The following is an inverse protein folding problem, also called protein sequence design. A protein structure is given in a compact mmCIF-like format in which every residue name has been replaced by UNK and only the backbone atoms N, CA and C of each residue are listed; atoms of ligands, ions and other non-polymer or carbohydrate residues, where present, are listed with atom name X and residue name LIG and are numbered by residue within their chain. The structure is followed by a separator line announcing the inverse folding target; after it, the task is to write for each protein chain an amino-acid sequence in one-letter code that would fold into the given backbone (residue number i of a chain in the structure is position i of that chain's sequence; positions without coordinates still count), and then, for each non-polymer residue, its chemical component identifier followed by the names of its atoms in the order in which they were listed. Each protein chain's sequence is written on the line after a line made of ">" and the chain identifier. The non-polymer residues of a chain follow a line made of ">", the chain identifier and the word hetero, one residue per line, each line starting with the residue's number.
data_IF_615636074862
#
_entry.id   IF_615636074862
#
_cell.length_a   1.000
_cell.length_b   1.000
_cell.length_c   1.000
_cell.angle_alpha   90.00
_cell.angle_beta   90.00
_cell.angle_gamma   90.00
#
_symmetry.space_group_name_H-M   'P 1'
#
loop_
_entity.id
_entity.type
_entity.pdbx_description
1 polymer ?
#
# COMPACT_ATOMS: atom_id res chain seq x y z
N UNK A 1 -0.09 -9.69 10.46
CA UNK A 1 1.07 -8.79 11.19
C UNK A 1 1.97 -9.75 10.93
N UNK A 2 2.08 -11.68 11.41
CA UNK A 2 3.00 -11.99 11.75
C UNK A 2 3.85 -12.64 10.71
N UNK A 3 3.08 -12.64 9.00
CA UNK A 3 3.82 -12.75 7.89
C UNK A 3 4.69 -11.73 7.35
N UNK A 4 4.59 -10.39 7.86
CA UNK A 4 5.09 -9.48 7.67
C UNK A 4 6.43 -9.27 8.30
N UNK A 5 6.25 -9.75 9.14
CA UNK A 5 7.68 -9.50 10.12
C UNK A 5 8.30 -10.69 9.90
N UNK A 6 7.74 -12.24 10.06
CA UNK A 6 8.86 -13.00 9.45
C UNK A 6 9.52 -12.48 8.23
N UNK A 7 9.34 -12.02 7.05
CA UNK A 7 9.86 -12.03 5.47
C UNK A 7 10.21 -10.66 6.02
N UNK A 8 10.00 -9.31 6.56
CA UNK A 8 11.10 -8.18 7.14
C UNK A 8 12.14 -9.23 7.75
N UNK A 9 11.95 -9.59 8.56
CA UNK A 9 13.16 -10.25 9.53
C UNK A 9 14.01 -11.39 8.51
N UNK A 10 13.54 -11.49 7.56
CA UNK A 10 14.27 -12.19 6.63
C UNK A 10 15.41 -11.56 5.48
N UNK A 11 14.59 -10.19 5.21
CA UNK A 11 15.33 -9.32 4.52
C UNK A 11 16.02 -8.01 5.12
N UNK A 12 16.10 -8.13 6.05
CA UNK A 12 16.91 -6.94 7.35
C UNK A 12 18.12 -6.44 6.50
N UNK A 13 18.91 -7.49 6.21
CA UNK A 13 19.97 -7.39 5.84
C UNK A 13 20.44 -7.66 4.13
N UNK A 14 19.32 -7.47 3.45
CA UNK A 14 19.56 -7.60 1.40
C UNK A 14 18.86 -6.27 1.19
N UNK A 15 17.64 -5.09 1.44
CA UNK A 15 17.11 -4.03 0.94
C UNK A 15 17.51 -3.43 1.30
N UNK A 16 17.42 -2.12 0.84
CA UNK A 16 17.55 -0.60 1.27
C UNK A 16 16.85 -0.16 1.65
N UNK A 17 15.56 -0.37 1.36
CA UNK A 17 14.74 0.04 1.88
C UNK A 17 13.40 -1.41 2.02
N UNK A 18 12.29 -1.07 2.82
CA UNK A 18 10.97 -2.15 2.85
C UNK A 18 10.23 -1.25 2.54
N UNK A 19 8.98 -1.66 1.88
CA UNK A 19 7.70 -1.63 1.31
C UNK A 19 6.47 -2.92 1.92
N UNK A 20 5.96 -1.77 2.45
CA UNK A 20 4.66 -3.07 3.10
C UNK A 20 3.49 -2.71 1.91
N UNK A 21 2.69 -4.04 1.25
CA UNK A 21 1.60 -3.89 0.09
C UNK A 21 0.80 -4.46 0.75
N UNK A 22 -0.28 -3.32 0.83
CA UNK A 22 -1.82 -3.66 1.29
C UNK A 22 -2.64 -3.83 0.48
N UNK A 23 -2.77 -3.39 -0.89
CA UNK A 23 -2.88 -2.76 -1.69
C UNK A 23 -2.94 -3.34 -3.17
N UNK A 24 -2.95 -5.03 -3.22
CA UNK A 24 -3.29 -6.22 -4.13
C UNK A 24 -4.70 -6.63 -4.32
N UNK A 25 -5.61 -5.76 -5.53
CA UNK A 25 -6.58 -6.64 -5.83
C UNK A 25 -6.88 -7.89 -5.76
N UNK A 26 -5.96 -8.74 -6.11
CA UNK A 26 -5.64 -10.12 -6.19
C UNK A 26 -5.52 -11.22 -4.94
N UNK A 27 -5.88 -10.68 -4.09
CA UNK A 27 -4.83 -11.17 -2.89
C UNK A 27 -6.68 -10.95 -1.37
N UNK A 28 -7.28 -12.25 -1.88
CA UNK A 28 -8.89 -11.91 -1.24
C UNK A 28 -8.55 -10.76 0.36
N UNK A 29 -9.07 -10.57 0.68
CA UNK A 29 -9.04 -9.79 2.04
C UNK A 29 -8.10 -9.17 1.73
N UNK A 30 -6.72 -8.63 1.10
CA UNK A 30 -5.59 -7.95 1.68
C UNK A 30 -5.79 -6.29 2.27
N UNK A 31 -6.70 -5.91 0.72
CA UNK A 31 -7.48 -4.39 1.36
C UNK A 31 -7.96 -3.95 2.20
N UNK A 32 -8.43 -4.74 2.89
CA UNK A 32 -9.36 -5.01 4.54
C UNK A 32 -8.13 -4.93 5.50
N UNK A 33 -7.00 -5.05 5.40
CA UNK A 33 -6.20 -4.28 6.52
C UNK A 33 -5.46 -3.09 6.03
N UNK A 34 -6.05 -2.70 4.90
CA UNK A 34 -5.59 -1.13 4.75
C UNK A 34 -6.96 -0.34 5.85
N UNK A 35 -6.19 -0.08 7.16
CA UNK A 35 -7.03 0.14 7.74
C UNK A 35 -5.98 1.47 8.98
N UNK A 36 -6.66 2.11 9.67
CA UNK A 36 -5.48 2.87 10.33
C UNK A 36 -4.74 1.46 11.66
N UNK A 37 -5.48 1.13 12.32
CA UNK A 37 -5.12 -0.02 13.33
C UNK A 37 -4.16 -0.89 12.97
N UNK A 38 -4.54 -1.71 11.88
CA UNK A 38 -3.26 -2.46 11.30
C UNK A 38 -2.09 -1.80 10.62
N UNK A 39 -2.34 -1.07 10.50
CA UNK A 39 -1.45 -0.25 10.08
C UNK A 39 -0.63 0.85 10.60
N UNK A 40 -0.78 1.36 11.99
CA UNK A 40 0.10 1.78 12.89
C UNK A 40 0.48 0.37 13.76
N UNK A 41 0.09 -0.42 13.76
CA UNK A 41 1.02 -1.59 14.89
C UNK A 41 2.19 -2.41 13.52
N UNK A 42 1.55 -2.63 12.27
CA UNK A 42 2.56 -2.81 11.29
C UNK A 42 4.06 -2.20 11.03
N UNK A 43 3.38 -0.99 11.33
CA UNK A 43 4.72 -0.04 11.18
C UNK A 43 5.67 0.60 12.29
N UNK A 44 4.93 0.29 13.74
CA UNK A 44 5.85 0.07 15.08
C UNK A 44 6.36 -0.45 15.52
N UNK A 45 5.80 -1.88 14.87
CA UNK A 45 6.62 -3.04 14.77
C UNK A 45 7.74 -2.74 13.81
N UNK A 46 8.01 -2.69 12.51
CA UNK A 46 8.79 -2.98 11.43
C UNK A 46 9.86 -1.61 12.11
N UNK A 47 9.59 -0.75 12.36
CA UNK A 47 10.81 0.39 12.95
C UNK A 47 11.48 -0.05 13.38
N UNK A 48 10.98 -0.71 14.65
CA UNK A 48 12.02 -1.76 16.21
C UNK A 48 12.62 -2.17 15.35
N UNK A 49 12.16 -3.02 14.36
CA UNK A 49 12.96 -4.22 13.59
C UNK A 49 14.60 -3.83 12.44
N UNK A 50 14.20 -2.21 12.24
CA UNK A 50 15.04 -2.05 11.47
C UNK A 50 15.37 -0.63 11.12
N UNK A 51 16.53 0.18 11.08
CA UNK A 51 16.62 1.58 10.63
C UNK A 51 16.10 2.21 9.63
N UNK A 52 16.41 1.05 8.46
CA UNK A 52 16.14 1.34 7.06
C UNK A 52 14.73 1.81 7.22
N UNK A 53 14.55 2.60 5.61
CA UNK A 53 13.89 3.53 4.89
C UNK A 53 12.11 2.58 4.54
N UNK A 54 10.82 2.39 5.47
CA UNK A 54 9.75 2.08 5.36
C UNK A 54 8.53 2.45 4.80
N UNK A 55 7.88 1.77 3.74
CA UNK A 55 6.95 2.57 3.02
C UNK A 55 5.91 1.59 3.11
N UNK A 56 4.52 2.74 2.84
CA UNK A 56 3.61 2.10 2.47
C UNK A 56 2.90 2.00 1.18
N UNK A 57 2.65 0.97 0.41
CA UNK A 57 2.34 0.94 -1.09
C UNK A 57 0.82 0.91 -0.80
N UNK A 58 -0.20 1.98 -1.58
CA UNK A 58 -1.35 2.12 -1.25
C UNK A 58 -2.36 1.75 -2.73
N UNK A 59 -3.57 1.14 -2.37
CA UNK A 59 -4.59 1.30 -3.40
C UNK A 59 -5.40 2.58 -4.02
N UNK A 60 -5.54 3.14 -5.32
CA UNK A 60 -6.09 4.51 -6.09
C UNK A 60 -7.58 3.88 -6.02
N UNK A 61 -8.05 2.79 -5.02
CA UNK A 61 -9.54 3.00 -5.10
C UNK A 61 -10.10 3.17 -3.71
N UNK A 62 -9.24 3.76 -3.00
CA UNK A 62 -10.18 4.16 -1.43
C UNK A 62 -10.33 5.31 -1.23
N UNK A 63 -11.52 5.63 -1.00
CA UNK A 63 -12.01 7.21 -0.72
C UNK A 63 -11.08 7.80 0.14
N UNK A 64 -11.05 9.07 -0.25
CA UNK A 64 -9.84 9.85 -0.27
C UNK A 64 -9.65 10.01 1.20
N UNK A 65 -10.70 10.50 1.99
CA UNK A 65 -10.90 10.45 3.43
C UNK A 65 -9.58 9.08 3.94
N UNK A 66 -10.27 8.25 3.84
CA UNK A 66 -10.22 6.89 4.01
C UNK A 66 -8.63 6.79 3.84
N UNK A 67 -7.91 7.16 2.88
CA UNK A 67 -6.31 6.95 2.03
C UNK A 67 -5.47 8.08 3.02
N UNK A 68 -6.41 9.17 3.15
CA UNK A 68 -5.60 9.80 3.57
C UNK A 68 -5.31 9.35 5.37
N UNK A 69 -6.57 8.85 6.10
CA UNK A 69 -6.49 8.76 7.20
C UNK A 69 -5.50 7.24 7.44
N UNK A 70 -5.24 6.31 6.46
CA UNK A 70 -4.64 5.32 6.56
C UNK A 70 -2.82 6.07 6.23
N UNK A 71 -3.16 6.98 5.46
CA UNK A 71 -1.15 7.46 4.98
C UNK A 71 -0.95 8.22 6.56
N UNK A 72 -1.70 9.18 7.08
CA UNK A 72 -1.72 9.89 8.26
C UNK A 72 -1.04 8.57 9.77
N UNK A 73 -1.43 7.79 9.70
CA UNK A 73 -1.23 6.78 10.41
C UNK A 73 0.11 6.26 10.01
N UNK A 74 0.21 6.12 8.86
CA UNK A 74 1.74 5.03 8.75
C UNK A 74 2.58 5.76 8.50
N UNK A 75 2.32 7.36 8.38
CA UNK A 75 3.85 8.37 8.54
C UNK A 75 3.88 8.38 9.81
N UNK A 76 2.61 8.72 10.95
CA UNK A 76 3.02 8.75 12.60
C UNK A 76 3.49 7.55 12.95
N UNK A 77 3.47 6.46 12.54
CA UNK A 77 4.15 5.02 12.90
C UNK A 77 5.65 5.29 12.47
N UNK A 78 5.97 5.79 11.98
CA UNK A 78 7.81 5.86 11.26
C UNK A 78 7.61 5.38 10.08
N UNK A 79 6.62 5.64 8.89
CA UNK A 79 6.66 5.76 7.24
C UNK A 79 7.49 6.21 7.36
N UNK A 80 8.88 6.42 6.25
CA UNK A 80 9.59 7.43 5.46
C UNK A 80 8.80 7.45 4.18
N UNK A 81 7.45 6.97 3.59
CA UNK A 81 7.16 7.54 2.42
C UNK A 81 5.95 6.54 1.93
N UNK A 82 5.23 7.22 1.17
CA UNK A 82 4.04 6.36 0.36
C UNK A 82 4.53 6.11 -0.74
N UNK A 83 4.02 4.89 -1.60
CA UNK A 83 4.26 4.31 -2.75
C UNK A 83 2.41 4.12 -3.31
N UNK A 84 2.29 5.57 -4.29
CA UNK A 84 1.06 6.33 -4.91
C UNK A 84 1.62 5.95 -6.20
N UNK A 85 0.74 4.37 -7.18
CA UNK A 85 -0.40 3.83 -6.11
C UNK A 85 0.03 2.29 -7.09
N UNK A 86 -0.89 1.40 -6.77
CA UNK A 86 -0.84 -0.28 -7.09
C UNK A 86 -1.98 0.14 -8.17
N UNK A 87 -2.28 -0.86 -8.37
CA UNK A 87 -3.41 -1.40 -9.79
C UNK A 87 -4.05 -1.16 -9.23
N UNK A 88 -5.68 -0.44 -10.33
CA UNK A 88 -7.09 -0.28 -9.62
C UNK A 88 -7.95 -1.51 -10.19
N UNK A 89 -8.98 -1.74 -9.28
CA UNK A 89 -10.20 -2.60 -10.08
C UNK A 89 -11.25 -1.72 -10.66
N UNK A 90 -11.15 -0.78 -10.79
CA UNK A 90 -11.98 0.15 -11.50
C UNK A 90 -12.19 -0.30 -13.11
N UNK A 91 -12.75 -1.63 -14.02
CA UNK A 91 -12.70 -1.97 -15.22
C UNK A 91 -13.41 -0.61 -15.73
N UNK A 92 -13.95 0.30 -15.90
CA UNK A 92 -14.63 1.51 -16.83
C UNK A 92 -13.65 2.15 -17.51
N UNK A 93 -12.39 1.80 -17.28
CA UNK A 93 -11.52 2.68 -18.15
C UNK A 93 -10.47 2.30 -18.86
N UNK A 94 -11.28 1.09 -19.19
CA UNK A 94 -10.73 0.40 -20.82
C UNK A 94 -12.08 -0.44 -21.28
N UNK A 95 -12.02 -0.51 -22.08
CA UNK A 95 -13.18 -1.22 -22.68
C UNK A 95 -12.66 -2.80 -23.27
N UNK A 96 -13.61 -3.68 -23.15
CA UNK A 96 -13.59 -4.89 -22.98
C UNK A 96 -12.68 -5.31 -21.77
N UNK A 97 -12.74 -5.11 -20.40
CA UNK A 97 -11.69 -5.30 -19.18
C UNK A 97 -11.59 -7.07 -19.20
N UNK A 98 -10.54 -7.26 -18.46
CA UNK A 98 -10.71 -8.75 -17.67
C UNK A 98 -11.57 -8.35 -16.75
N UNK A 99 -12.15 -9.87 -16.31
CA UNK A 99 -12.74 -9.72 -15.23
C UNK A 99 -11.87 -9.67 -13.60
N UNK A 100 -11.34 -10.64 -14.05
CA UNK A 100 -10.22 -10.37 -12.59
C UNK A 100 -9.39 -9.80 -12.47
N UNK A 101 -8.81 -9.12 -11.55
CA UNK A 101 -7.45 -8.88 -11.29
C UNK A 101 -7.25 -6.87 -11.47
N UNK A 102 -6.33 -6.27 -11.15
CA UNK A 102 -6.35 -5.00 -11.18
C UNK A 102 -5.84 -4.64 -12.92
N UNK A 103 -6.12 -3.14 -12.85
CA UNK A 103 -5.56 -2.62 -14.48
C UNK A 103 -4.59 -1.93 -13.97
N UNK A 104 -3.41 -2.11 -15.39
CA UNK A 104 -2.16 -0.97 -14.60
C UNK A 104 -1.96 -0.74 -16.10
N UNK A 105 -0.93 0.73 -16.21
CA UNK A 105 -0.39 1.19 -17.34
C UNK A 105 -1.27 2.25 -17.76
N UNK A 106 -1.25 2.82 -18.94
CA UNK A 106 -1.81 4.71 -19.19
C UNK A 106 -3.08 4.35 -18.65
N UNK A 107 -4.09 3.74 -18.25
CA UNK A 107 -5.56 3.85 -18.12
C UNK A 107 -5.85 4.38 -16.89
N UNK A 108 -4.35 4.27 -16.18
CA UNK A 108 -4.23 4.43 -14.82
C UNK A 108 -3.78 5.78 -14.42
N UNK A 109 -3.21 6.47 -15.33
CA UNK A 109 -2.57 7.77 -14.96
C UNK A 109 -2.99 8.91 -14.56
N UNK A 110 -4.19 8.69 -15.00
CA UNK A 110 -5.17 9.78 -13.95
C UNK A 110 -5.68 9.91 -13.18
N UNK A 111 -6.11 8.94 -12.53
CA UNK A 111 -6.48 8.38 -11.48
C UNK A 111 -5.64 8.13 -10.30
N UNK A 112 -4.17 7.61 -10.50
CA UNK A 112 -2.79 7.74 -10.02
C UNK A 112 -2.75 9.03 -9.57
N UNK A 113 -2.38 10.12 -10.46
CA UNK A 113 -2.01 11.37 -10.27
C UNK A 113 -2.78 12.11 -9.64
N UNK A 114 -4.03 11.89 -9.52
CA UNK A 114 -5.20 12.10 -8.56
C UNK A 114 -5.27 12.21 -7.20
N UNK A 115 -4.86 10.24 -6.92
CA UNK A 115 -4.12 10.36 -5.69
C UNK A 115 -3.02 10.39 -5.14
N UNK A 116 -2.01 10.51 -5.91
CA UNK A 116 -0.80 12.01 -5.29
C UNK A 116 -0.50 13.01 -5.20
N UNK A 117 -1.70 13.47 -6.08
CA UNK A 117 -1.91 15.23 -5.56
C UNK A 117 -2.52 15.70 -4.11
N UNK A 118 -3.17 14.36 -3.58
CA UNK A 118 -3.87 14.75 -2.64
C UNK A 118 -2.84 14.45 -1.42
#
# INVERSE_FOLDING_TARGET
>A
LEDYKAVLNQCLNIGDYYTFNLSSPNTPNLRDLQNKAFVNELFCMAKEMTPKPLFLKIAPDLETDDMLEIVNSAIGAGAHGIIATNTTIDKSLVFAPKEMGGLSGKCLTKKSREIFKE
#
